data_IF_983733365831
#
_entry.id   IF_983733365831
#
_cell.length_a   1.000
_cell.length_b   1.000
_cell.length_c   1.000
_cell.angle_alpha   90.00
_cell.angle_beta   90.00
_cell.angle_gamma   90.00
#
_symmetry.space_group_name_H-M   'P 1'
#
loop_
_entity.id
_entity.type
_entity.pdbx_description
1 polymer ?
#
# COMPACT_ATOMS: atom_id res chain seq x y z
N UNK A 1 -19.74 -19.76 11.55
CA UNK A 1 -19.57 -19.92 10.16
C UNK A 1 -19.05 -18.08 10.18
N UNK A 2 -17.56 -17.69 10.00
CA UNK A 2 -17.15 -17.32 9.97
C UNK A 2 -16.58 -16.72 8.47
N UNK A 3 -16.67 -15.51 7.98
CA UNK A 3 -16.17 -14.74 6.33
C UNK A 3 -14.84 -14.20 7.16
N UNK A 4 -13.96 -15.23 5.65
CA UNK A 4 -12.55 -14.56 5.72
C UNK A 4 -12.37 -14.15 4.43
N UNK A 5 -11.77 -12.70 4.48
CA UNK A 5 -10.76 -12.51 2.86
C UNK A 5 -10.03 -12.86 2.30
N UNK A 6 -9.82 -13.51 1.36
CA UNK A 6 -8.73 -14.08 0.69
C UNK A 6 -8.48 -13.86 -1.07
N UNK A 7 -6.96 -13.28 -0.82
CA UNK A 7 -6.29 -12.40 -2.22
C UNK A 7 -5.99 -13.62 -2.27
N UNK A 8 -6.27 -13.89 -4.11
CA UNK A 8 -5.26 -14.60 -5.15
C UNK A 8 -4.78 -13.83 -6.17
N UNK A 9 -3.07 -14.23 -6.24
CA UNK A 9 -2.74 -13.86 -7.32
C UNK A 9 -2.76 -14.89 -7.94
N UNK A 10 -3.17 -14.82 -9.31
CA UNK A 10 -3.74 -15.21 -10.78
C UNK A 10 -3.37 -14.77 -11.81
N UNK A 11 -3.78 -15.07 -12.94
CA UNK A 11 -4.05 -14.37 -14.44
C UNK A 11 -6.04 -14.33 -14.58
N UNK A 12 -6.61 -13.20 -14.98
CA UNK A 12 -7.68 -12.64 -15.66
C UNK A 12 -7.56 -12.91 -16.84
N UNK A 13 -8.76 -13.51 -17.45
CA UNK A 13 -9.34 -13.25 -18.90
C UNK A 13 -8.32 -12.70 -20.09
N UNK A 14 -7.39 -11.84 -19.92
CA UNK A 14 -6.40 -11.42 -21.17
C UNK A 14 -5.07 -12.17 -20.43
N UNK A 15 -4.85 -12.83 -19.62
CA UNK A 15 -3.63 -13.36 -19.47
C UNK A 15 -2.98 -12.57 -18.69
N UNK A 16 -3.54 -11.67 -17.93
CA UNK A 16 -2.57 -10.59 -17.41
C UNK A 16 -2.62 -10.94 -15.81
N UNK A 17 -2.05 -10.53 -15.09
CA UNK A 17 -1.21 -10.85 -13.11
C UNK A 17 -2.16 -9.78 -12.56
N UNK A 18 -3.75 -10.77 -11.96
CA UNK A 18 -4.24 -9.72 -11.17
C UNK A 18 -4.50 -10.11 -9.63
N UNK A 19 -4.84 -9.65 -8.63
CA UNK A 19 -5.14 -10.36 -7.19
C UNK A 19 -6.52 -10.08 -6.62
N UNK A 20 -7.45 -10.74 -7.13
CA UNK A 20 -9.16 -10.32 -7.00
C UNK A 20 -8.63 -10.91 -5.35
N UNK A 21 -9.77 -10.39 -4.75
CA UNK A 21 -10.34 -10.77 -3.59
C UNK A 21 -11.48 -11.20 -2.97
N UNK A 22 -11.64 -12.47 -2.78
CA UNK A 22 -12.50 -13.59 -2.38
C UNK A 22 -12.58 -13.58 -0.60
N UNK A 23 -14.08 -13.33 -0.58
CA UNK A 23 -14.92 -13.66 0.83
C UNK A 23 -15.50 -15.16 0.68
N UNK A 24 -14.81 -16.16 1.32
CA UNK A 24 -14.96 -17.24 1.48
C UNK A 24 -15.98 -17.41 3.24
N UNK A 25 -16.96 -18.06 3.03
CA UNK A 25 -17.45 -18.68 4.38
C UNK A 25 -16.83 -19.90 4.77
N UNK A 26 -16.41 -19.82 6.18
CA UNK A 26 -15.27 -20.84 6.61
C UNK A 26 -15.66 -20.96 8.01
N UNK A 27 -15.58 -22.79 8.36
CA UNK A 27 -16.03 -23.29 9.85
C UNK A 27 -14.40 -23.46 10.44
N UNK A 28 -14.11 -23.80 11.37
CA UNK A 28 -12.73 -23.53 12.24
C UNK A 28 -11.95 -25.29 11.54
N UNK A 29 -13.03 -25.76 11.19
CA UNK A 29 -12.00 -27.08 9.98
C UNK A 29 -11.29 -26.88 8.87
N UNK A 30 -12.40 -25.89 8.27
CA UNK A 30 -11.60 -25.70 7.26
C UNK A 30 -10.12 -24.31 6.89
N UNK A 31 -10.28 -23.80 8.59
CA UNK A 31 -9.27 -23.28 8.52
C UNK A 31 -7.58 -23.93 9.02
N UNK A 32 -8.05 -24.84 9.61
CA UNK A 32 -7.04 -26.12 10.31
C UNK A 32 -6.62 -27.04 8.86
N UNK A 33 -7.30 -27.50 8.38
CA UNK A 33 -6.92 -28.04 6.89
C UNK A 33 -6.54 -26.98 5.84
N UNK A 34 -6.89 -26.05 6.10
CA UNK A 34 -6.41 -25.10 4.47
C UNK A 34 -7.42 -25.30 3.42
N UNK A 35 -8.48 -25.64 3.58
CA UNK A 35 -9.57 -26.16 2.77
C UNK A 35 -10.12 -24.27 2.31
N UNK A 36 -10.09 -23.81 2.89
CA UNK A 36 -10.88 -22.22 2.99
C UNK A 36 -9.37 -21.58 1.65
N UNK A 37 -8.40 -21.90 0.98
CA UNK A 37 -7.96 -21.41 -0.03
C UNK A 37 -8.71 -22.25 -1.14
N UNK A 38 -8.88 -23.89 -1.08
CA UNK A 38 -9.55 -24.41 -2.22
C UNK A 38 -10.77 -23.41 -2.41
N UNK A 39 -11.67 -23.02 -1.64
CA UNK A 39 -13.04 -22.21 -2.00
C UNK A 39 -12.91 -20.93 -2.63
N UNK A 40 -11.61 -20.23 -2.42
CA UNK A 40 -11.35 -19.02 -2.95
C UNK A 40 -10.92 -19.37 -4.10
N UNK A 41 -10.16 -20.33 -4.65
CA UNK A 41 -9.60 -21.00 -5.57
C UNK A 41 -11.04 -21.56 -6.63
N UNK A 42 -11.76 -21.68 -6.52
CA UNK A 42 -13.19 -22.37 -6.96
C UNK A 42 -13.73 -20.82 -7.26
N UNK A 43 -14.01 -20.59 -6.42
CA UNK A 43 -14.47 -18.77 -6.60
C UNK A 43 -13.83 -18.07 -8.01
N UNK A 44 -12.58 -17.94 -7.48
CA UNK A 44 -11.86 -17.68 -9.03
C UNK A 44 -11.60 -18.06 -10.27
N UNK A 45 -11.77 -19.49 -10.59
CA UNK A 45 -12.18 -20.51 -11.49
C UNK A 45 -13.29 -20.39 -11.99
N UNK A 46 -14.31 -20.02 -11.14
CA UNK A 46 -16.08 -19.56 -11.52
C UNK A 46 -15.80 -18.20 -11.96
N UNK A 47 -15.51 -17.18 -11.65
CA UNK A 47 -15.10 -15.89 -12.19
C UNK A 47 -13.85 -16.16 -13.20
N UNK A 48 -13.86 -16.60 -13.71
CA UNK A 48 -12.65 -16.86 -15.46
C UNK A 48 -11.45 -16.53 -15.41
N UNK A 49 -10.56 -16.50 -13.58
CA UNK A 49 -9.05 -16.28 -13.49
C UNK A 49 -8.51 -17.73 -14.04
N UNK A 50 -7.41 -17.60 -14.69
CA UNK A 50 -6.56 -19.03 -14.61
C UNK A 50 -5.45 -18.68 -13.72
N UNK A 51 -5.11 -20.27 -13.70
CA UNK A 51 -3.54 -20.64 -12.70
C UNK A 51 -2.80 -20.11 -13.63
N UNK A 52 -2.03 -20.11 -12.85
CA UNK A 52 -1.13 -20.46 -11.37
C UNK A 52 -1.85 -19.78 -10.06
N UNK A 53 -2.53 -20.36 -8.98
CA UNK A 53 -3.14 -19.63 -7.93
C UNK A 53 -2.45 -19.72 -6.86
N UNK A 54 -2.04 -18.33 -6.26
CA UNK A 54 -1.43 -18.02 -4.95
C UNK A 54 -2.34 -18.04 -4.24
N UNK A 55 -2.65 -18.28 -3.00
CA UNK A 55 -3.45 -17.62 -1.81
C UNK A 55 -3.17 -16.56 -0.79
N UNK A 56 -3.32 -16.22 -0.35
CA UNK A 56 -2.92 -15.03 0.59
C UNK A 56 -3.96 -14.95 1.53
N UNK A 57 -4.07 -14.63 2.87
CA UNK A 57 -5.37 -13.94 3.83
C UNK A 57 -4.34 -13.18 4.83
N UNK A 58 -5.11 -12.41 5.75
CA UNK A 58 -4.67 -11.16 6.28
C UNK A 58 -3.37 -11.64 6.81
N UNK A 59 -2.80 -12.92 7.67
CA UNK A 59 -1.61 -13.37 8.64
C UNK A 59 -0.51 -13.52 7.49
N UNK A 60 -0.78 -13.73 6.35
CA UNK A 60 -0.23 -13.72 4.99
C UNK A 60 0.57 -12.61 4.28
N UNK A 61 -0.34 -11.65 4.58
CA UNK A 61 -0.33 -10.36 3.76
C UNK A 61 1.37 -9.57 3.87
N UNK A 62 2.20 -10.04 4.98
CA UNK A 62 3.33 -9.55 4.93
C UNK A 62 4.13 -9.30 4.01
N UNK A 63 4.53 -10.35 3.18
CA UNK A 63 5.33 -10.34 1.72
C UNK A 63 4.52 -9.35 0.57
N UNK A 64 2.98 -9.00 0.69
CA UNK A 64 2.71 -8.54 -0.31
C UNK A 64 2.98 -7.17 0.21
N UNK A 65 2.82 -6.65 1.38
CA UNK A 65 3.16 -5.47 1.76
C UNK A 65 4.28 -4.56 1.42
N UNK A 66 6.03 -5.70 1.22
CA UNK A 66 6.78 -5.56 1.42
C UNK A 66 7.15 -4.97 -0.07
N UNK A 67 6.69 -6.18 -0.74
CA UNK A 67 6.58 -6.04 -2.88
C UNK A 67 5.78 -4.86 -3.09
N UNK A 68 4.53 -4.21 -2.49
CA UNK A 68 4.20 -3.34 -2.65
C UNK A 68 4.56 -1.99 -2.49
N UNK A 69 5.52 -1.82 -1.05
CA UNK A 69 6.24 -0.58 -0.93
C UNK A 69 7.90 -0.50 -1.48
N UNK A 70 8.31 -1.97 -1.99
CA UNK A 70 9.29 -1.91 -3.26
C UNK A 70 9.02 -1.19 -4.35
N UNK A 71 7.93 -1.53 -4.45
CA UNK A 71 7.19 -0.55 -5.86
C UNK A 71 6.63 0.63 -6.37
N UNK A 72 6.82 1.15 -4.77
CA UNK A 72 6.20 2.10 -4.53
C UNK A 72 4.53 2.47 -4.77
N UNK A 73 3.81 1.24 -4.65
CA UNK A 73 2.27 1.39 -4.79
C UNK A 73 1.68 2.04 -3.60
N UNK A 74 2.23 1.22 -2.48
CA UNK A 74 1.36 2.19 -1.19
C UNK A 74 1.53 3.85 -1.14
N UNK A 75 0.94 4.65 -1.02
CA UNK A 75 0.98 6.07 -0.94
C UNK A 75 1.32 5.98 0.80
N UNK A 76 1.86 6.74 0.80
CA UNK A 76 2.75 6.69 2.47
C UNK A 76 1.14 8.08 3.09
N UNK A 77 0.81 7.83 4.15
CA UNK A 77 -0.23 8.25 4.57
C UNK A 77 0.59 9.29 5.32
N UNK A 78 0.76 11.05 5.04
CA UNK A 78 1.24 11.77 5.59
C UNK A 78 -0.01 12.28 6.43
N UNK A 79 0.23 12.24 7.98
CA UNK A 79 -1.41 13.40 8.63
C UNK A 79 -0.17 14.55 9.04
N UNK A 80 -0.39 15.67 8.44
CA UNK A 80 0.01 16.99 9.29
C UNK A 80 -1.01 17.58 9.67
N UNK A 81 -0.93 17.77 11.85
CA UNK A 81 -1.62 18.71 12.25
C UNK A 81 -0.78 20.07 12.19
N UNK A 82 -2.44 20.80 12.22
CA UNK A 82 -2.16 22.13 11.91
C UNK A 82 -3.42 22.83 12.80
N UNK A 83 -2.94 22.08 14.07
CA UNK A 83 -4.24 22.82 15.16
C UNK A 83 -3.12 24.22 15.45
N UNK A 84 -3.65 25.07 15.63
CA UNK A 84 -3.14 26.54 15.78
C UNK A 84 -2.78 27.13 15.15
N UNK A 85 -2.54 26.68 13.42
CA UNK A 85 -2.35 27.56 12.25
C UNK A 85 -0.58 27.10 12.13
N UNK A 86 0.50 26.07 13.29
CA UNK A 86 1.38 25.85 12.83
C UNK A 86 1.78 24.15 12.29
N UNK A 87 2.72 23.68 12.09
CA UNK A 87 2.83 22.49 11.83
C UNK A 87 3.00 21.82 12.71
N UNK A 88 2.38 21.27 13.72
CA UNK A 88 2.66 20.53 15.13
C UNK A 88 3.15 19.52 15.48
N UNK A 89 2.53 18.88 14.36
CA UNK A 89 3.67 16.85 13.70
C UNK A 89 3.22 16.39 12.62
N UNK A 90 4.16 15.59 12.26
CA UNK A 90 3.94 14.97 11.09
C UNK A 90 4.12 13.30 11.30
N UNK A 91 3.62 12.56 11.33
CA UNK A 91 3.07 11.02 11.67
C UNK A 91 3.36 10.19 10.04
N UNK A 92 3.67 9.39 10.16
CA UNK A 92 3.29 8.22 8.79
C UNK A 92 3.25 7.28 9.37
N UNK A 93 2.68 6.05 9.03
CA UNK A 93 2.37 4.64 9.17
C UNK A 93 2.95 3.39 8.74
N UNK A 94 4.63 3.78 7.81
CA UNK A 94 5.59 3.34 7.68
C UNK A 94 6.36 4.19 6.86
N UNK A 95 7.83 3.85 6.82
CA UNK A 95 9.00 4.17 5.60
C UNK A 95 9.28 5.76 5.66
N UNK A 96 10.30 5.90 4.21
CA UNK A 96 10.91 6.95 4.06
C UNK A 96 9.85 8.14 3.77
N UNK A 97 9.36 8.99 4.65
CA UNK A 97 8.46 10.21 4.39
C UNK A 97 8.86 11.42 3.23
N UNK A 98 8.14 11.33 2.21
CA UNK A 98 9.04 12.37 0.96
C UNK A 98 7.81 13.80 1.71
N UNK A 99 8.16 14.24 2.61
CA UNK A 99 7.51 15.70 3.11
C UNK A 99 7.98 16.36 2.03
N UNK A 100 7.09 17.33 1.13
CA UNK A 100 6.43 18.51 0.44
C UNK A 100 6.11 19.31 1.04
N UNK A 101 7.40 20.61 1.43
CA UNK A 101 7.11 21.98 2.50
C UNK A 101 6.85 23.17 1.12
N UNK A 102 5.49 23.76 1.20
CA UNK A 102 5.39 24.75 0.06
C UNK A 102 5.04 26.38 1.28
N UNK A 103 5.67 27.05 0.36
CA UNK A 103 5.58 28.77 0.63
C UNK A 103 5.26 29.23 -0.55
N UNK A 104 4.05 30.20 -0.90
CA UNK A 104 3.38 30.68 -1.73
C UNK A 104 4.42 31.72 -2.20
N UNK A 105 5.38 32.23 -1.16
CA UNK A 105 6.08 33.50 -0.66
C UNK A 105 7.18 32.98 -1.97
N UNK A 106 7.39 31.65 -2.26
CA UNK A 106 8.71 31.37 -3.03
C UNK A 106 8.65 31.37 -4.40
N UNK A 107 8.76 32.38 -5.08
CA UNK A 107 8.29 31.81 -6.72
C UNK A 107 8.91 31.64 -7.36
N UNK A 108 10.73 31.43 -7.63
CA UNK A 108 11.41 31.40 -8.46
C UNK A 108 11.74 29.89 -9.05
N UNK A 109 10.95 30.00 -10.32
CA UNK A 109 10.89 29.54 -11.56
C UNK A 109 12.41 28.19 -11.64
N UNK A 110 13.60 28.85 -11.42
CA UNK A 110 14.53 28.25 -11.46
C UNK A 110 15.18 26.95 -10.63
N UNK A 111 13.97 27.28 -9.45
CA UNK A 111 14.86 26.09 -8.17
C UNK A 111 14.47 24.58 -8.84
N UNK A 112 15.94 24.04 -8.21
CA UNK A 112 15.65 22.67 -8.08
C UNK A 112 15.00 21.52 -7.14
N UNK A 113 13.69 22.48 -6.86
CA UNK A 113 12.73 21.85 -6.17
C UNK A 113 11.70 21.73 -7.42
N UNK A 114 11.79 21.94 -8.83
CA UNK A 114 10.44 21.81 -9.57
C UNK A 114 11.13 20.41 -10.10
N UNK A 115 9.64 19.40 -9.91
CA UNK A 115 9.90 17.86 -10.37
C UNK A 115 8.00 17.54 -10.40
N UNK A 116 7.90 16.39 -12.08
CA UNK A 116 6.74 15.98 -12.04
C UNK A 116 6.61 14.90 -10.68
N UNK A 117 5.12 15.14 -10.52
CA UNK A 117 4.75 13.75 -9.82
C UNK A 117 3.55 13.43 -9.49
N UNK A 118 3.41 12.11 -9.43
CA UNK A 118 2.00 11.68 -9.51
C UNK A 118 1.24 11.94 -8.12
N UNK A 119 0.65 12.97 -8.26
CA UNK A 119 -0.03 13.56 -7.29
C UNK A 119 -1.29 13.80 -7.67
N UNK A 120 -2.06 13.45 -9.06
CA UNK A 120 -3.27 14.15 -9.59
C UNK A 120 -3.97 12.96 -9.21
N UNK A 121 -5.43 13.08 -9.81
CA UNK A 121 -6.72 12.01 -9.83
C UNK A 121 -5.76 10.79 -10.37
N UNK A 122 -5.91 9.25 -9.84
CA UNK A 122 -5.72 8.58 -10.60
C UNK A 122 -3.81 8.11 -10.85
N UNK A 123 -3.52 9.10 -10.31
CA UNK A 123 -1.44 8.96 -10.21
C UNK A 123 -1.14 10.09 -11.87
N UNK A 124 -1.81 10.48 -11.76
CA UNK A 124 -2.18 11.53 -12.65
C UNK A 124 -0.43 12.25 -12.48
N UNK A 125 0.31 12.88 -13.44
CA UNK A 125 1.88 13.69 -13.19
C UNK A 125 1.39 15.06 -13.26
N UNK A 126 1.78 15.78 -11.84
CA UNK A 126 1.44 16.82 -11.79
C UNK A 126 2.76 17.92 -11.92
N UNK A 127 2.80 18.60 -12.36
CA UNK A 127 4.22 19.28 -12.23
C UNK A 127 3.99 20.26 -11.03
N UNK A 128 5.39 20.25 -9.87
CA UNK A 128 5.01 20.83 -8.66
C UNK A 128 6.18 20.92 -7.95
N UNK A 129 6.28 21.79 -7.14
CA UNK A 129 7.58 21.92 -6.14
C UNK A 129 7.46 20.56 -5.04
N UNK A 130 8.32 20.15 -5.06
CA UNK A 130 8.86 19.35 -4.45
C UNK A 130 10.44 18.88 -4.03
N UNK A 131 10.22 19.35 -2.35
CA UNK A 131 11.42 18.68 -2.01
C UNK A 131 11.48 17.61 -1.09
N UNK A 132 12.61 17.03 -1.33
CA UNK A 132 12.87 15.36 -0.81
C UNK A 132 13.82 15.62 0.36
N UNK A 133 13.46 15.11 1.69
CA UNK A 133 14.78 14.99 2.74
C UNK A 133 14.04 13.68 2.61
N UNK A 134 15.42 12.82 2.77
CA UNK A 134 15.50 11.70 3.51
C UNK A 134 15.50 11.76 5.30
N UNK A 135 14.60 11.86 6.01
CA UNK A 135 14.69 12.00 7.54
C UNK A 135 15.22 11.02 8.01
N UNK A 136 16.26 11.07 8.83
CA UNK A 136 16.99 10.45 10.06
C UNK A 136 16.49 10.10 10.78
N UNK A 137 16.71 8.52 10.94
CA UNK A 137 16.02 7.44 12.59
C UNK A 137 16.75 8.59 13.37
N UNK A 138 15.35 8.76 14.31
CA UNK A 138 16.00 9.75 15.78
C UNK A 138 16.72 8.61 16.49
N UNK A 139 17.60 9.69 17.09
CA UNK A 139 18.91 8.00 17.79
C UNK A 139 17.76 8.09 18.96
N UNK A 140 16.86 8.72 19.83
CA UNK A 140 16.07 8.44 20.92
C UNK A 140 15.37 6.83 20.56
N UNK A 141 15.04 6.40 19.53
CA UNK A 141 14.01 5.57 19.26
C UNK A 141 15.24 4.07 19.39
N UNK A 142 14.28 3.75 20.16
CA UNK A 142 14.79 1.99 20.68
C UNK A 142 14.15 1.02 19.62
N UNK A 143 14.74 0.05 19.26
CA UNK A 143 13.92 -1.10 18.53
C UNK A 143 13.32 -2.00 19.66
N UNK A 144 12.35 -2.24 19.58
CA UNK A 144 11.08 -3.56 20.26
C UNK A 144 11.25 -4.12 19.87
N UNK A 145 12.30 -5.17 20.79
CA UNK A 145 12.99 -6.53 20.65
C UNK A 145 11.46 -7.32 20.08
N UNK A 146 11.35 -8.02 18.88
CA UNK A 146 10.71 -9.43 19.02
C UNK A 146 11.43 -10.51 20.10
#
# INVERSE_FOLDING_TARGET
>A
MDNMHIAVACRNASGMPDVPVFTVAVTPRDIEEGTHYDKAIALAEDARYEGPFVCFDAEEAGPILVAARALDLIPQVVVIDMTDGAVQSVRCDAGEIKVICYDENDTEETSAAMADRPLGEGGQLVRCWAHVQTADVDPGLTKVRG
#
